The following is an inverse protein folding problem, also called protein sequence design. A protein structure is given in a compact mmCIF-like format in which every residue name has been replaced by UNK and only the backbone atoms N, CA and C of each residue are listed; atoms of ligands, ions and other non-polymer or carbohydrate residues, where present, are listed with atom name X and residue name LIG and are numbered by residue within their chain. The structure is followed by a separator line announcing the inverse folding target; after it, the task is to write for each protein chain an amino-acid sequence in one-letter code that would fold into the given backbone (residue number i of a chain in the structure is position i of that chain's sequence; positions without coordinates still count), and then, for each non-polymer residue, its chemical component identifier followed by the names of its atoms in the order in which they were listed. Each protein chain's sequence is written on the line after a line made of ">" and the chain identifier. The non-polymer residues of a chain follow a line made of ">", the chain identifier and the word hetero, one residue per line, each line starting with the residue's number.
data_IF_420044352641
#
_entry.id   IF_420044352641
#
_cell.length_a   1.000
_cell.length_b   1.000
_cell.length_c   1.000
_cell.angle_alpha   90.00
_cell.angle_beta   90.00
_cell.angle_gamma   90.00
#
_symmetry.space_group_name_H-M   'P 1'
#
loop_
_entity.id
_entity.type
_entity.pdbx_description
1 polymer ?
#
# COMPACT_ATOMS: atom_id res chain seq x y z
N UNK A 1 -7.14 -19.93 23.11
CA UNK A 1 -6.28 -20.87 23.62
C UNK A 1 -4.93 -20.27 23.58
N UNK A 2 -5.09 -19.04 23.36
CA UNK A 2 -3.19 -18.02 23.79
C UNK A 2 -4.05 -16.88 24.45
N UNK A 3 -4.48 -17.34 26.13
CA UNK A 3 -4.43 -15.89 27.10
C UNK A 3 -3.58 -15.84 27.96
N UNK A 4 -2.71 -15.01 27.25
CA UNK A 4 -1.38 -14.60 27.70
C UNK A 4 -1.26 -13.12 28.38
N UNK A 5 -2.03 -13.68 29.60
CA UNK A 5 -2.53 -12.42 30.36
C UNK A 5 -0.84 -11.95 31.09
N UNK A 6 -1.43 -10.31 31.17
CA UNK A 6 0.17 -9.78 31.81
C UNK A 6 0.97 -10.60 32.91
N UNK A 7 0.13 -11.48 34.20
CA UNK A 7 0.79 -12.37 34.80
C UNK A 7 1.64 -13.63 33.69
N UNK A 8 1.39 -14.13 32.47
CA UNK A 8 1.85 -15.07 32.35
C UNK A 8 3.64 -14.37 31.47
N UNK A 9 3.25 -13.08 30.94
CA UNK A 9 4.37 -12.78 30.62
C UNK A 9 5.72 -12.12 31.81
N UNK A 10 4.44 -11.71 32.90
CA UNK A 10 5.37 -11.36 34.03
C UNK A 10 6.37 -12.57 34.68
N UNK A 11 5.90 -13.75 34.55
CA UNK A 11 6.22 -15.08 35.28
C UNK A 11 7.78 -15.97 33.69
N UNK A 12 7.20 -15.68 32.70
CA UNK A 12 8.72 -15.88 31.49
C UNK A 12 9.03 -14.69 31.76
N UNK A 13 9.32 -13.44 32.16
CA UNK A 13 10.50 -12.24 32.20
C UNK A 13 11.06 -12.65 33.52
N UNK A 14 10.39 -13.71 34.67
CA UNK A 14 11.16 -13.42 35.70
C UNK A 14 11.98 -15.08 35.25
N UNK A 15 11.49 -16.08 35.26
CA UNK A 15 12.01 -17.03 34.61
C UNK A 15 13.95 -16.48 33.55
N UNK A 16 13.15 -15.98 32.70
CA UNK A 16 14.15 -15.20 31.51
C UNK A 16 15.57 -14.71 32.45
N UNK A 17 14.98 -13.63 33.57
CA UNK A 17 16.23 -13.27 34.17
C UNK A 17 17.04 -13.96 34.71
N UNK A 18 16.07 -15.45 35.27
CA UNK A 18 16.63 -16.25 36.24
C UNK A 18 18.00 -17.10 35.54
N UNK A 19 17.40 -17.51 34.03
CA UNK A 19 17.97 -18.19 33.45
C UNK A 19 19.29 -17.35 32.82
N UNK A 20 19.06 -16.70 32.38
CA UNK A 20 20.19 -15.55 31.18
C UNK A 20 21.05 -14.98 32.73
N UNK A 21 20.17 -14.09 33.80
CA UNK A 21 21.10 -13.27 34.46
C UNK A 21 20.50 -11.59 34.24
N UNK A 22 19.99 -11.10 35.26
CA UNK A 22 19.29 -9.51 35.29
C UNK A 22 20.91 -8.58 34.62
N UNK A 23 22.07 -9.13 34.33
CA UNK A 23 23.24 -8.40 34.35
C UNK A 23 23.42 -8.64 32.45
N UNK A 24 22.66 -9.66 31.87
CA UNK A 24 23.36 -9.96 30.56
C UNK A 24 21.50 -10.11 29.93
N UNK A 25 20.42 -9.73 30.63
CA UNK A 25 19.47 -9.45 29.90
C UNK A 25 19.58 -8.02 28.57
N UNK A 26 20.56 -7.13 29.61
CA UNK A 26 20.47 -5.61 28.57
C UNK A 26 21.43 -6.30 27.71
N UNK A 27 22.15 -6.90 27.60
CA UNK A 27 23.45 -7.10 26.46
C UNK A 27 22.87 -8.37 25.29
N UNK A 28 21.77 -9.23 25.76
CA UNK A 28 20.78 -10.11 25.01
C UNK A 28 19.97 -9.18 24.32
N UNK A 29 19.26 -8.21 24.87
CA UNK A 29 17.97 -7.34 24.46
C UNK A 29 18.70 -6.14 22.78
N UNK A 30 20.27 -6.15 23.37
CA UNK A 30 21.22 -4.68 22.59
C UNK A 30 21.39 -5.73 21.74
N UNK A 31 21.82 -7.29 21.27
CA UNK A 31 21.96 -7.98 20.43
C UNK A 31 20.94 -8.44 19.72
N UNK A 32 19.52 -8.95 19.95
CA UNK A 32 18.36 -8.86 19.44
C UNK A 32 18.12 -7.74 18.58
N UNK A 33 18.24 -7.08 19.23
CA UNK A 33 17.62 -5.39 18.70
C UNK A 33 18.62 -5.35 17.61
N UNK A 34 19.55 -5.34 17.69
CA UNK A 34 20.52 -4.97 16.08
C UNK A 34 20.57 -6.09 14.91
N UNK A 35 20.18 -7.52 15.52
CA UNK A 35 19.72 -7.87 14.53
C UNK A 35 18.00 -8.02 14.49
N UNK A 36 17.48 -7.33 14.65
CA UNK A 36 16.05 -7.03 14.27
C UNK A 36 16.45 -6.00 13.32
N UNK A 37 17.02 -4.96 13.67
CA UNK A 37 17.37 -3.46 13.33
C UNK A 37 17.73 -3.92 11.88
N UNK A 38 19.12 -4.68 11.38
CA UNK A 38 19.76 -5.17 10.14
C UNK A 38 18.50 -5.91 9.49
N UNK A 39 17.91 -6.59 9.85
CA UNK A 39 16.56 -7.24 9.06
C UNK A 39 15.77 -6.32 8.62
N UNK A 40 15.30 -5.26 9.44
CA UNK A 40 14.59 -4.31 8.91
C UNK A 40 15.14 -3.03 7.84
N UNK A 41 15.97 -3.13 8.40
CA UNK A 41 16.73 -2.23 7.34
C UNK A 41 16.53 -2.70 6.00
N UNK A 42 17.38 -4.45 5.74
CA UNK A 42 17.13 -5.00 4.41
C UNK A 42 16.03 -5.39 4.09
N UNK A 43 15.03 -5.75 4.97
CA UNK A 43 13.31 -5.21 4.42
C UNK A 43 12.92 -3.89 4.03
N UNK A 44 13.28 -3.01 4.23
CA UNK A 44 13.11 -1.33 3.53
C UNK A 44 13.91 -1.78 1.98
N UNK A 45 15.14 -1.94 2.22
CA UNK A 45 15.58 -2.24 0.94
C UNK A 45 15.26 -3.01 -0.09
N UNK A 46 14.42 -4.06 0.29
CA UNK A 46 13.48 -4.96 -0.36
C UNK A 46 12.33 -4.49 -0.68
N UNK A 47 11.23 -3.46 0.24
CA UNK A 47 10.53 -2.97 -0.11
C UNK A 47 10.75 -1.51 -1.22
N UNK A 48 11.74 -1.06 -1.11
CA UNK A 48 12.07 -0.21 -2.07
C UNK A 48 12.57 -0.34 -3.77
N UNK A 49 13.27 -1.53 -3.90
CA UNK A 49 13.38 -2.45 -4.66
C UNK A 49 11.97 -3.11 -5.31
N UNK A 50 11.15 -3.60 -3.87
CA UNK A 50 9.16 -4.08 -4.72
C UNK A 50 9.12 -3.22 -4.88
N UNK A 51 8.78 -2.26 -4.69
CA UNK A 51 8.03 -0.61 -5.09
C UNK A 51 8.05 -0.43 -6.51
N UNK A 52 9.70 -0.59 -6.92
CA UNK A 52 10.18 -0.40 -8.02
C UNK A 52 9.41 -1.36 -9.67
N UNK A 53 9.65 -2.89 -8.83
CA UNK A 53 9.01 -3.83 -9.93
C UNK A 53 7.78 -3.59 -9.41
N UNK A 54 7.15 -4.08 -8.64
CA UNK A 54 5.88 -3.73 -8.72
C UNK A 54 5.01 -2.45 -9.35
N UNK A 55 5.74 -1.41 -9.66
CA UNK A 55 5.20 -0.04 -10.25
C UNK A 55 5.19 -0.87 -11.73
N UNK A 56 6.36 -1.78 -11.73
CA UNK A 56 6.96 -2.20 -13.54
C UNK A 56 5.41 -3.28 -13.59
N UNK A 57 5.47 -4.09 -12.89
CA UNK A 57 4.41 -5.27 -12.64
C UNK A 57 2.23 -4.64 -12.43
N UNK A 58 2.31 -3.38 -12.10
CA UNK A 58 1.23 -3.43 -11.98
C UNK A 58 0.81 -2.14 -13.18
N UNK A 59 1.38 -1.55 -13.05
CA UNK A 59 1.10 -0.58 -15.24
C UNK A 59 1.50 -1.74 -15.79
N UNK A 60 1.75 -2.66 -16.28
CA UNK A 60 1.92 -3.63 -17.46
C UNK A 60 0.29 -4.43 -17.33
N UNK A 61 -0.06 -4.53 -15.66
CA UNK A 61 -1.68 -5.27 -15.90
C UNK A 61 -2.61 -4.13 -15.70
N UNK A 62 -2.48 -3.21 -15.41
CA UNK A 62 -3.35 -2.11 -15.61
C UNK A 62 -3.68 -1.78 -17.34
N UNK A 63 -2.16 -1.80 -18.19
CA UNK A 63 -2.04 -1.57 -19.37
C UNK A 63 -2.92 -2.57 -20.11
N UNK A 64 -2.58 -3.90 -19.85
CA UNK A 64 -3.09 -4.55 -20.06
C UNK A 64 -5.28 -4.88 -20.18
N UNK A 65 -5.53 -4.66 -19.06
CA UNK A 65 -7.02 -4.22 -18.91
C UNK A 65 -7.31 -2.98 -19.07
N UNK A 66 -6.59 -1.63 -19.35
CA UNK A 66 -6.75 -0.58 -20.01
C UNK A 66 -7.59 -1.12 -21.27
N UNK A 67 -6.49 -2.35 -22.42
CA UNK A 67 -6.41 -2.19 -23.81
C UNK A 67 -7.37 -3.42 -23.86
N UNK A 68 -8.45 -3.83 -23.13
CA UNK A 68 -9.36 -4.87 -23.30
C UNK A 68 -10.26 -4.19 -22.72
N UNK A 69 -10.50 -3.51 -22.10
CA UNK A 69 -12.05 -2.59 -21.93
C UNK A 69 -11.83 -1.75 -22.84
N UNK A 70 -10.81 -1.06 -23.61
CA UNK A 70 -10.92 0.04 -24.64
C UNK A 70 -11.65 -0.88 -26.27
N UNK A 71 -10.97 -1.97 -25.89
CA UNK A 71 -11.19 -2.76 -27.22
C UNK A 71 -12.74 -2.98 -27.41
N UNK A 72 -12.77 -3.32 -25.81
CA UNK A 72 -14.60 -3.61 -25.52
C UNK A 72 -15.49 -2.21 -26.26
N UNK A 73 -14.55 -1.29 -25.42
CA UNK A 73 -15.87 0.64 -25.71
C UNK A 73 -15.76 0.21 -27.48
N UNK A 74 -14.78 0.27 -28.19
CA UNK A 74 -14.07 0.39 -29.78
C UNK A 74 -15.41 -0.89 -30.55
N UNK A 75 -15.75 -1.93 -29.51
CA UNK A 75 -16.58 -3.07 -30.29
C UNK A 75 -17.96 -2.64 -29.99
N UNK A 76 -18.24 -2.07 -28.98
CA UNK A 76 -19.36 -1.70 -28.19
C UNK A 76 -20.14 -0.39 -28.63
N UNK A 77 -19.41 0.60 -29.35
CA UNK A 77 -19.29 2.15 -29.70
C UNK A 77 -18.60 2.33 -31.29
N UNK A 78 -18.69 1.92 -32.20
CA UNK A 78 -18.10 2.14 -33.23
C UNK A 78 -17.62 3.62 -33.49
N UNK A 79 -16.42 3.94 -33.29
CA UNK A 79 -16.09 5.61 -34.02
C UNK A 79 -17.10 6.00 -35.10
N UNK A 80 -17.73 6.92 -34.81
CA UNK A 80 -18.59 7.49 -35.75
C UNK A 80 -17.18 8.58 -36.57
N UNK A 81 -17.18 8.49 -38.02
CA UNK A 81 -16.49 9.31 -38.40
C UNK A 81 -16.32 10.44 -38.06
N UNK A 82 -14.93 10.94 -38.66
CA UNK A 82 -14.81 12.53 -37.67
C UNK A 82 -15.29 13.53 -38.42
N UNK A 83 -16.62 13.96 -37.81
CA UNK A 83 -17.82 15.02 -38.03
C UNK A 83 -17.44 15.89 -37.26
N UNK A 84 -16.42 17.02 -37.96
CA UNK A 84 -16.12 17.70 -37.13
C UNK A 84 -15.24 18.28 -35.80
N UNK A 85 -14.56 19.61 -35.56
CA UNK A 85 -13.57 19.56 -34.70
C UNK A 85 -14.27 19.66 -33.57
N UNK A 86 -13.22 18.83 -32.75
CA UNK A 86 -13.45 18.57 -30.98
C UNK A 86 -13.30 20.08 -30.50
N UNK A 87 -14.32 20.80 -30.45
CA UNK A 87 -14.72 21.86 -29.78
C UNK A 87 -15.18 21.37 -28.14
N UNK A 88 -13.98 21.29 -27.58
CA UNK A 88 -14.01 21.30 -26.03
C UNK A 88 -14.21 22.43 -25.97
N UNK A 89 -15.50 23.16 -25.79
CA UNK A 89 -16.53 24.07 -24.63
C UNK A 89 -16.46 23.53 -23.12
N UNK A 90 -16.00 24.20 -22.30
CA UNK A 90 -16.08 23.94 -21.16
C UNK A 90 -17.79 23.78 -20.72
N UNK A 91 -18.64 23.15 -20.06
CA UNK A 91 -19.58 23.03 -19.31
C UNK A 91 -20.01 24.44 -19.06
N UNK A 92 -20.99 24.86 -19.81
CA UNK A 92 -21.79 26.05 -19.47
C UNK A 92 -22.77 25.84 -18.35
N UNK A 93 -22.42 26.89 -17.45
CA UNK A 93 -22.93 27.08 -16.18
C UNK A 93 -24.73 27.08 -15.98
N UNK A 94 -25.14 26.06 -16.28
CA UNK A 94 -26.53 26.04 -16.02
C UNK A 94 -27.50 27.73 -14.98
N UNK A 95 -28.12 28.39 -15.65
CA UNK A 95 -28.90 29.84 -15.26
C UNK A 95 -29.45 29.40 -13.87
N UNK A 96 -29.11 29.24 -12.77
CA UNK A 96 -29.83 29.20 -12.07
C UNK A 96 -31.22 30.17 -11.95
N UNK A 97 -32.42 29.57 -11.99
CA UNK A 97 -33.40 30.97 -12.52
C UNK A 97 -33.96 32.14 -11.05
N UNK A 98 -33.27 33.23 -11.61
CA UNK A 98 -34.04 34.70 -10.91
C UNK A 98 -35.23 34.29 -9.87
N UNK A 99 -34.67 34.37 -8.71
CA UNK A 99 -35.86 34.50 -7.98
C UNK A 99 -35.83 35.99 -7.60
N UNK A 100 -36.53 37.13 -8.42
CA UNK A 100 -36.90 38.15 -8.19
C UNK A 100 -38.19 38.18 -6.91
N UNK A 101 -38.40 38.59 -5.76
CA UNK A 101 -39.32 39.19 -5.58
C UNK A 101 -38.85 39.64 -3.96
#
# INVERSE_FOLDING_TARGET
>A
MFDVAPTEFLLVALVALIVIGPKDLPRVMRAVGQWVAKARDVARQFRSGFDEMVRESEIKEMERKWQEENERILREHPPLAPDGPAVITPPAEEPKPDSAA
#
